data_IF_853300257013
#
_entry.id   IF_853300257013
#
_cell.length_a   1.000
_cell.length_b   1.000
_cell.length_c   1.000
_cell.angle_alpha   90.00
_cell.angle_beta   90.00
_cell.angle_gamma   90.00
#
_symmetry.space_group_name_H-M   'P 1'
#
loop_
_entity.id
_entity.type
_entity.pdbx_description
1 polymer ?
#
# COMPACT_ATOMS: atom_id res chain seq x y z
N UNK A 1 1.52 -87.20 10.86
CA UNK A 1 1.88 -85.83 11.30
C UNK A 1 2.59 -85.40 11.19
N UNK A 2 2.75 -84.80 9.74
CA UNK A 2 1.87 -83.45 9.60
C UNK A 2 2.75 -82.04 10.24
N UNK A 3 3.94 -81.61 9.20
CA UNK A 3 3.61 -80.14 8.94
C UNK A 3 4.37 -79.16 9.34
N UNK A 4 5.11 -78.73 9.05
CA UNK A 4 5.50 -78.15 7.30
C UNK A 4 6.82 -77.57 7.04
N UNK A 5 7.46 -77.52 5.67
CA UNK A 5 7.77 -76.35 5.02
C UNK A 5 8.42 -75.36 5.30
N UNK A 6 9.64 -75.57 4.78
CA UNK A 6 10.32 -74.99 3.52
C UNK A 6 10.91 -73.67 3.50
N UNK A 7 12.09 -73.01 2.74
CA UNK A 7 12.78 -74.07 1.78
C UNK A 7 13.45 -73.64 0.50
N UNK A 8 14.66 -73.26 0.59
CA UNK A 8 15.37 -73.09 -0.26
C UNK A 8 15.62 -71.55 -1.88
N UNK A 9 16.25 -71.19 -1.46
CA UNK A 9 17.13 -70.28 -2.63
C UNK A 9 16.47 -70.35 -4.27
N UNK A 10 16.66 -69.44 -5.12
CA UNK A 10 17.30 -69.56 -6.34
C UNK A 10 17.36 -68.47 -6.83
N UNK A 11 18.28 -67.59 -7.36
CA UNK A 11 19.17 -67.00 -8.71
C UNK A 11 18.70 -66.04 -9.15
N UNK A 12 19.26 -65.15 -9.67
CA UNK A 12 19.69 -64.58 -10.97
C UNK A 12 19.01 -63.89 -12.25
N UNK A 13 19.07 -62.66 -12.26
CA UNK A 13 19.62 -61.90 -13.72
C UNK A 13 19.84 -60.77 -13.87
N UNK A 14 21.06 -60.58 -14.65
CA UNK A 14 21.82 -59.79 -15.10
C UNK A 14 20.69 -58.47 -15.57
N UNK A 15 21.82 -56.97 -15.63
CA UNK A 15 22.71 -56.85 -16.78
C UNK A 15 23.73 -55.44 -16.13
N UNK A 16 24.86 -55.43 -15.96
CA UNK A 16 25.70 -54.68 -17.09
C UNK A 16 25.58 -53.93 -17.57
N UNK A 17 26.30 -52.33 -17.72
CA UNK A 17 27.78 -51.90 -17.91
C UNK A 17 28.47 -51.50 -17.15
N UNK A 18 29.23 -51.16 -17.17
CA UNK A 18 30.75 -50.19 -16.56
C UNK A 18 30.84 -49.62 -18.18
N UNK A 19 31.93 -48.44 -17.94
CA UNK A 19 33.10 -48.06 -18.87
C UNK A 19 33.90 -46.79 -18.39
N UNK A 20 34.56 -46.36 -18.23
CA UNK A 20 35.34 -45.88 -17.07
C UNK A 20 36.48 -45.27 -18.46
N UNK A 21 37.34 -44.29 -18.15
CA UNK A 21 38.49 -43.93 -18.99
C UNK A 21 38.78 -42.50 -18.40
N UNK A 22 40.09 -42.70 -17.97
CA UNK A 22 40.90 -41.26 -17.30
C UNK A 22 41.80 -40.92 -18.33
N UNK A 23 41.79 -39.55 -19.00
CA UNK A 23 43.29 -39.37 -19.14
C UNK A 23 43.95 -38.05 -18.16
N UNK A 24 44.49 -38.34 -17.57
CA UNK A 24 45.60 -37.05 -16.97
C UNK A 24 46.84 -36.72 -17.81
N UNK A 25 47.11 -35.06 -17.58
CA UNK A 25 48.22 -34.66 -18.08
C UNK A 25 48.11 -33.59 -17.77
N UNK A 26 48.60 -32.97 -16.62
CA UNK A 26 49.84 -31.88 -16.16
C UNK A 26 50.30 -30.63 -17.02
N UNK A 27 50.11 -29.18 -15.98
CA UNK A 27 51.04 -28.36 -16.14
C UNK A 27 51.20 -26.81 -17.12
N UNK A 28 51.67 -25.99 -16.93
CA UNK A 28 52.74 -25.21 -16.23
C UNK A 28 51.92 -24.29 -16.08
N UNK A 29 51.86 -23.84 -14.62
CA UNK A 29 53.19 -22.61 -13.94
C UNK A 29 53.71 -21.72 -14.55
N UNK A 30 54.10 -20.21 -14.08
CA UNK A 30 54.81 -19.54 -13.25
C UNK A 30 54.00 -18.30 -13.15
N UNK A 31 53.90 -17.60 -12.05
CA UNK A 31 54.62 -16.50 -11.46
C UNK A 31 53.99 -15.38 -10.31
N UNK A 32 55.11 -15.54 -9.30
CA UNK A 32 54.78 -14.36 -7.83
C UNK A 32 56.04 -13.83 -7.74
N UNK A 33 56.30 -12.72 -7.42
CA UNK A 33 56.52 -12.60 -5.82
C UNK A 33 56.52 -10.87 -6.27
N UNK A 34 56.29 -10.03 -4.55
CA UNK A 34 56.15 -10.53 -3.45
C UNK A 34 55.45 -9.28 -2.39
N UNK A 35 55.49 -9.40 -1.41
CA UNK A 35 56.01 -10.04 -0.11
C UNK A 35 55.06 -9.71 1.15
N UNK A 36 55.17 -10.33 2.11
CA UNK A 36 53.93 -10.12 3.42
C UNK A 36 54.41 -9.30 4.02
N UNK A 37 53.82 -9.09 5.80
CA UNK A 37 53.78 -9.78 6.51
C UNK A 37 53.22 -9.41 7.62
N UNK A 38 51.74 -10.41 8.38
CA UNK A 38 51.84 -10.03 9.88
C UNK A 38 50.33 -10.75 10.72
N UNK A 39 50.47 -12.27 10.93
CA UNK A 39 49.74 -12.86 11.36
C UNK A 39 49.67 -12.34 12.90
N UNK A 40 48.54 -13.29 13.81
CA UNK A 40 48.41 -13.10 14.97
C UNK A 40 47.14 -12.38 15.70
N UNK A 41 46.11 -12.94 16.35
CA UNK A 41 45.96 -14.43 16.83
C UNK A 41 44.42 -13.98 18.16
N UNK A 42 43.59 -15.04 17.61
CA UNK A 42 42.06 -14.95 18.50
C UNK A 42 42.55 -14.91 20.26
N UNK A 43 41.41 -14.13 20.77
CA UNK A 43 41.07 -13.79 22.09
C UNK A 43 40.39 -12.94 22.83
N UNK A 44 38.66 -13.73 23.06
CA UNK A 44 38.05 -13.48 23.89
C UNK A 44 37.06 -12.05 24.34
N UNK A 45 36.20 -12.30 25.02
CA UNK A 45 34.71 -11.48 25.60
C UNK A 45 35.05 -10.11 25.83
N UNK A 46 33.89 -9.65 26.18
CA UNK A 46 33.51 -8.40 27.54
C UNK A 46 34.01 -7.39 27.36
N UNK A 47 33.70 -6.32 27.04
CA UNK A 47 33.46 -5.22 27.79
C UNK A 47 32.89 -3.83 26.66
N UNK A 48 32.10 -3.08 26.75
CA UNK A 48 31.52 -2.15 26.98
C UNK A 48 30.57 -1.66 26.79
N UNK A 49 29.32 -1.72 27.53
CA UNK A 49 28.01 -0.98 27.55
C UNK A 49 27.41 -1.02 29.17
N UNK A 50 27.72 0.46 29.56
CA UNK A 50 28.01 1.23 30.66
C UNK A 50 28.55 2.51 30.81
N UNK A 51 27.46 3.16 29.73
CA UNK A 51 27.64 4.93 29.99
C UNK A 51 26.78 5.81 29.10
N UNK A 52 25.63 5.05 28.86
CA UNK A 52 24.64 6.13 27.49
C UNK A 52 23.47 6.13 29.37
N UNK A 53 23.13 5.74 30.30
CA UNK A 53 21.85 5.61 31.01
C UNK A 53 21.95 6.84 31.84
N UNK A 54 22.91 7.68 32.08
CA UNK A 54 23.89 8.06 33.25
C UNK A 54 22.69 9.93 33.18
N UNK A 55 22.25 10.13 32.34
CA UNK A 55 21.85 12.04 31.20
C UNK A 55 20.82 12.60 31.68
N UNK A 56 19.75 11.29 31.60
CA UNK A 56 18.40 11.29 31.56
C UNK A 56 17.52 11.39 32.83
N UNK A 57 18.09 11.11 33.84
CA UNK A 57 17.28 11.31 35.49
C UNK A 57 17.54 12.56 35.75
N UNK A 58 18.42 14.18 34.97
CA UNK A 58 18.46 15.18 35.53
C UNK A 58 17.30 16.41 35.52
N UNK A 59 16.62 15.93 34.63
CA UNK A 59 15.62 16.86 33.68
C UNK A 59 14.11 17.01 34.42
N UNK A 60 13.32 16.11 35.08
CA UNK A 60 12.28 15.83 35.61
C UNK A 60 12.34 16.58 37.31
N UNK A 61 12.90 16.90 37.86
CA UNK A 61 12.96 17.58 39.11
C UNK A 61 13.54 19.15 39.50
N UNK A 62 11.92 19.82 38.19
CA UNK A 62 12.16 21.54 39.35
C UNK A 62 11.72 21.53 38.48
N UNK A 63 10.36 22.25 39.00
CA UNK A 63 9.01 23.10 38.90
C UNK A 63 7.64 22.98 39.75
N UNK A 64 7.16 22.85 40.82
CA UNK A 64 5.77 22.96 41.43
C UNK A 64 6.17 24.50 41.83
N UNK A 65 5.29 25.50 41.97
CA UNK A 65 4.83 26.45 42.25
C UNK A 65 3.50 27.07 42.07
N UNK A 66 2.56 27.66 42.70
CA UNK A 66 1.33 28.36 42.00
C UNK A 66 1.53 29.91 41.93
N UNK A 67 0.78 30.54 41.81
CA UNK A 67 -0.57 30.79 41.77
C UNK A 67 -1.15 32.03 41.62
N UNK A 68 -2.76 31.94 40.83
CA UNK A 68 -3.51 33.15 40.98
C UNK A 68 -3.22 33.79 39.57
N UNK A 69 -4.69 33.61 38.91
CA UNK A 69 -5.92 34.88 38.68
C UNK A 69 -5.62 35.89 38.02
N UNK A 70 -6.48 36.71 36.75
CA UNK A 70 -7.42 37.71 36.60
C UNK A 70 -7.83 36.88 35.28
N UNK A 71 -9.38 38.19 35.11
CA UNK A 71 -10.22 37.75 34.64
C UNK A 71 -11.00 39.06 33.90
N UNK A 72 -11.75 39.72 32.34
CA UNK A 72 -11.69 38.62 31.19
C UNK A 72 -12.19 40.37 30.65
N UNK A 73 -13.00 40.67 29.62
CA UNK A 73 -13.86 39.03 28.65
C UNK A 73 -13.83 39.48 26.60
N UNK A 74 -14.82 38.86 26.08
CA UNK A 74 -14.49 39.48 24.77
C UNK A 74 -13.44 39.43 23.73
N UNK A 75 -14.24 38.79 22.46
CA UNK A 75 -15.28 38.34 21.49
C UNK A 75 -14.81 37.30 20.82
N UNK A 76 -15.70 36.45 20.07
CA UNK A 76 -15.16 35.48 18.77
C UNK A 76 -15.48 34.16 18.72
N UNK A 77 -16.97 33.88 18.14
CA UNK A 77 -17.25 32.54 17.81
C UNK A 77 -16.69 31.81 17.01
N UNK A 78 -15.86 30.53 16.70
CA UNK A 78 -15.45 29.94 15.90
C UNK A 78 -16.82 27.88 16.49
N UNK A 79 -17.85 27.66 15.93
CA UNK A 79 -18.49 26.61 15.86
C UNK A 79 -17.94 25.48 15.97
N UNK A 80 -17.64 24.71 17.02
CA UNK A 80 -16.71 23.43 17.43
C UNK A 80 -17.86 22.31 17.63
N UNK A 81 -18.46 22.09 16.93
CA UNK A 81 -19.46 21.03 17.18
C UNK A 81 -18.92 19.60 17.26
N UNK A 82 -18.06 19.29 17.88
CA UNK A 82 -17.97 17.71 18.43
C UNK A 82 -18.71 17.08 20.13
N UNK A 83 -19.84 16.61 19.52
CA UNK A 83 -20.59 16.29 20.37
C UNK A 83 -20.11 15.25 21.78
N UNK A 84 -20.43 15.86 22.76
CA UNK A 84 -19.99 15.15 23.93
C UNK A 84 -20.71 14.16 24.02
N UNK A 85 -20.27 12.58 24.32
CA UNK A 85 -21.09 11.58 24.30
C UNK A 85 -20.76 11.57 26.13
N UNK A 86 -21.16 11.60 27.40
CA UNK A 86 -21.22 11.95 29.10
C UNK A 86 -20.34 11.04 29.25
N UNK A 87 -18.94 11.46 30.12
CA UNK A 87 -18.36 10.07 31.08
C UNK A 87 -19.95 9.62 32.31
N UNK A 88 -19.64 8.80 32.61
CA UNK A 88 -20.53 7.76 33.44
C UNK A 88 -18.94 7.33 34.41
N UNK A 89 -18.48 7.79 35.40
CA UNK A 89 -17.59 7.27 36.48
C UNK A 89 -17.77 5.75 37.17
N UNK A 90 -16.86 5.09 36.61
CA UNK A 90 -17.02 3.47 37.09
C UNK A 90 -15.30 2.51 37.34
N UNK A 91 -14.78 3.22 38.49
CA UNK A 91 -13.84 2.68 39.10
C UNK A 91 -13.92 1.27 38.94
N UNK A 92 -13.40 0.04 37.74
CA UNK A 92 -12.98 -1.12 37.97
C UNK A 92 -12.19 -1.87 38.20
N UNK A 93 -11.93 -2.50 38.86
CA UNK A 93 -10.92 -3.26 39.70
C UNK A 93 -9.40 -4.01 38.70
N UNK A 94 -8.59 -3.44 38.57
CA UNK A 94 -7.69 -4.30 37.73
C UNK A 94 -7.04 -5.92 37.68
N UNK A 95 -8.16 -6.27 37.14
CA UNK A 95 -8.04 -7.61 36.75
C UNK A 95 -7.02 -8.54 35.84
N UNK A 96 -6.19 -9.28 36.04
CA UNK A 96 -4.94 -9.21 34.97
C UNK A 96 -5.70 -10.57 33.66
N UNK A 97 -6.88 -9.78 33.04
CA UNK A 97 -7.10 -10.34 31.67
C UNK A 97 -6.12 -10.77 30.81
N UNK A 98 -5.76 -11.76 30.15
CA UNK A 98 -5.47 -11.87 28.82
C UNK A 98 -5.78 -11.10 28.04
N UNK A 99 -6.11 -10.31 27.58
CA UNK A 99 -6.48 -9.70 26.31
C UNK A 99 -6.49 -10.60 25.04
N UNK A 100 -7.54 -10.78 24.51
CA UNK A 100 -7.86 -11.65 23.35
C UNK A 100 -7.55 -10.11 22.63
N UNK A 101 -6.56 -10.85 21.47
CA UNK A 101 -6.16 -10.03 20.76
C UNK A 101 -6.97 -9.30 19.44
N UNK A 102 -8.28 -8.90 19.81
CA UNK A 102 -9.18 -8.09 18.64
C UNK A 102 -8.18 -7.89 17.30
N UNK A 103 -8.65 -8.97 16.33
CA UNK A 103 -8.84 -8.59 14.69
C UNK A 103 -9.53 -7.89 14.37
N UNK A 104 -9.76 -6.65 13.39
CA UNK A 104 -10.56 -6.44 13.03
C UNK A 104 -11.28 -7.71 11.80
N UNK A 105 -12.73 -7.46 12.28
CA UNK A 105 -13.33 -8.70 12.23
C UNK A 105 -13.51 -8.60 10.33
N UNK A 106 -13.60 -9.83 9.58
CA UNK A 106 -14.29 -9.96 8.48
C UNK A 106 -15.59 -9.35 8.15
N UNK A 107 -15.64 -8.39 7.35
CA UNK A 107 -16.90 -7.99 7.43
C UNK A 107 -17.81 -8.84 6.35
N UNK A 108 -18.67 -10.00 6.45
CA UNK A 108 -18.88 -10.85 5.55
C UNK A 108 -19.43 -10.27 3.96
N UNK A 109 -19.07 -11.04 2.86
CA UNK A 109 -19.20 -10.56 1.90
C UNK A 109 -18.52 -8.71 1.01
N UNK A 110 -17.36 -8.64 2.28
CA UNK A 110 -16.45 -7.84 1.79
C UNK A 110 -14.83 -8.24 1.97
N UNK A 111 -13.82 -7.91 1.55
CA UNK A 111 -12.72 -7.89 1.55
C UNK A 111 -11.93 -7.65 2.89
N UNK A 112 -11.05 -8.27 3.11
CA UNK A 112 -10.59 -8.35 4.30
C UNK A 112 -10.38 -7.08 4.75
N UNK A 113 -9.94 -6.23 6.14
CA UNK A 113 -9.76 -4.96 5.82
C UNK A 113 -10.19 -4.16 5.00
N UNK A 114 -11.06 -3.76 3.91
CA UNK A 114 -11.42 -3.13 3.24
C UNK A 114 -12.04 -1.50 3.91
N UNK A 115 -11.70 -0.87 3.21
CA UNK A 115 -11.71 0.90 3.52
C UNK A 115 -11.53 1.97 2.55
N UNK A 116 -11.99 3.15 2.89
CA UNK A 116 -12.06 4.00 1.92
C UNK A 116 -10.27 5.16 2.41
N UNK A 117 -10.03 5.39 0.92
CA UNK A 117 -8.54 6.05 1.35
C UNK A 117 -9.39 7.31 0.86
N UNK A 118 -9.60 7.23 -0.42
CA UNK A 118 -10.24 8.26 -1.13
C UNK A 118 -11.63 7.97 -1.24
N UNK A 119 -12.69 9.21 -1.78
CA UNK A 119 -13.65 9.19 -2.56
C UNK A 119 -13.15 8.54 -4.10
N UNK A 120 -13.57 7.28 -4.81
CA UNK A 120 -12.87 6.14 -5.49
C UNK A 120 -11.58 5.69 -5.32
N UNK A 121 -11.18 5.91 -4.42
CA UNK A 121 -9.95 5.12 -3.91
C UNK A 121 -10.09 4.17 -2.76
N UNK A 122 -9.62 2.81 -2.53
CA UNK A 122 -10.16 2.04 -1.83
C UNK A 122 -8.98 1.17 -1.16
N UNK A 123 -8.75 0.18 0.15
CA UNK A 123 -7.65 -0.24 0.09
C UNK A 123 -8.25 -1.52 0.75
N UNK A 124 -7.68 -2.40 1.02
CA UNK A 124 -8.10 -4.10 1.27
C UNK A 124 -6.82 -4.74 1.36
N UNK A 125 -7.03 -6.05 2.23
CA UNK A 125 -6.57 -7.26 2.36
C UNK A 125 -6.68 -7.93 0.53
N UNK A 126 -6.07 -9.14 0.57
CA UNK A 126 -6.32 -10.19 -0.95
C UNK A 126 -8.16 -10.56 -0.98
N UNK A 127 -8.55 -9.96 -1.92
CA UNK A 127 -10.25 -10.30 -2.01
C UNK A 127 -9.95 -12.04 -2.56
N UNK A 128 -11.00 -11.99 -1.70
CA UNK A 128 -11.61 -14.20 -2.53
C UNK A 128 -12.78 -13.88 -3.36
N UNK A 129 -13.41 -14.92 -3.22
CA UNK A 129 -14.60 -15.40 -4.27
C UNK A 129 -15.89 -14.59 -3.63
N UNK A 130 -15.98 -15.01 -2.28
CA UNK A 130 -16.93 -14.52 -1.44
C UNK A 130 -17.09 -12.75 -1.77
N UNK A 131 -16.28 -12.12 -1.98
CA UNK A 131 -15.98 -10.19 -1.91
C UNK A 131 -16.18 -9.85 -3.03
N UNK A 132 -16.26 -10.69 -4.50
CA UNK A 132 -16.34 -10.24 -5.48
C UNK A 132 -17.60 -9.69 -5.68
N UNK A 133 -18.80 -10.20 -5.72
CA UNK A 133 -19.68 -9.02 -5.27
C UNK A 133 -20.02 -7.53 -5.25
N UNK A 134 -19.44 -7.56 -3.86
CA UNK A 134 -19.45 -6.59 -3.29
C UNK A 134 -18.18 -5.71 -3.93
N UNK A 135 -17.04 -5.72 -5.02
CA UNK A 135 -16.36 -5.36 -5.42
C UNK A 135 -16.68 -4.98 -6.85
N UNK A 136 -17.86 -5.66 -7.33
CA UNK A 136 -18.75 -5.90 -8.62
C UNK A 136 -19.45 -4.16 -9.14
N UNK A 137 -20.28 -3.97 -7.55
CA UNK A 137 -21.35 -2.79 -6.88
C UNK A 137 -20.00 -2.00 -6.81
N UNK A 138 -18.96 -1.81 -6.35
CA UNK A 138 -17.90 -0.52 -6.71
C UNK A 138 -17.40 -0.08 -7.89
N UNK A 139 -17.86 -0.71 -8.79
CA UNK A 139 -17.31 -0.09 -10.47
C UNK A 139 -16.12 -0.15 -10.60
N UNK A 140 -15.44 -0.84 -9.89
CA UNK A 140 -13.94 -0.76 -9.77
C UNK A 140 -13.11 -0.74 -11.62
N UNK A 141 -12.33 0.44 -11.57
CA UNK A 141 -11.49 0.52 -12.88
C UNK A 141 -10.18 -0.38 -12.83
N UNK A 142 -9.63 -0.24 -11.96
CA UNK A 142 -8.41 -0.48 -11.29
C UNK A 142 -7.88 -1.48 -9.86
N UNK A 143 -7.23 -2.36 -10.36
CA UNK A 143 -7.11 -3.06 -9.01
C UNK A 143 -5.45 -2.92 -8.91
N UNK A 144 -5.04 -2.48 -7.92
CA UNK A 144 -3.14 -2.84 -7.58
C UNK A 144 -2.90 -3.88 -6.56
N UNK A 145 -2.58 -4.68 -6.95
CA UNK A 145 -1.86 -5.92 -6.58
C UNK A 145 -0.30 -5.34 -5.64
N UNK A 146 -0.08 -5.59 -4.59
CA UNK A 146 1.79 -5.08 -3.83
C UNK A 146 2.28 -6.86 -3.69
N UNK A 147 1.60 -7.74 -4.33
CA UNK A 147 2.01 -8.70 -4.32
C UNK A 147 2.06 -9.93 -5.42
N UNK A 148 3.15 -10.10 -5.84
CA UNK A 148 3.54 -11.29 -6.60
C UNK A 148 3.24 -12.84 -6.23
N UNK A 149 2.18 -13.55 -6.43
CA UNK A 149 1.57 -14.54 -5.98
C UNK A 149 0.63 -15.16 -7.14
N UNK A 150 0.56 -16.73 -6.98
CA UNK A 150 -0.78 -17.07 -7.60
C UNK A 150 -2.00 -16.46 -7.72
N UNK A 151 -3.07 -16.68 -8.50
CA UNK A 151 -3.99 -15.87 -8.25
C UNK A 151 -4.81 -16.82 -7.92
N UNK A 152 -6.22 -16.10 -6.62
CA UNK A 152 -7.29 -17.39 -6.10
C UNK A 152 -7.74 -17.26 -8.02
N UNK A 153 -9.19 -18.76 -6.94
CA UNK A 153 -9.90 -19.20 -7.96
C UNK A 153 -10.82 -18.07 -8.71
N UNK A 154 -11.07 -17.69 -10.00
CA UNK A 154 -11.94 -17.19 -10.71
C UNK A 154 -11.69 -15.81 -10.32
N UNK A 155 -10.60 -15.21 -9.91
CA UNK A 155 -10.11 -13.77 -10.03
C UNK A 155 -9.47 -13.21 -11.11
N UNK A 156 -9.24 -14.36 -12.35
CA UNK A 156 -8.91 -13.42 -13.78
C UNK A 156 -10.16 -13.34 -14.06
N UNK A 157 -11.13 -14.28 -14.25
CA UNK A 157 -12.41 -14.37 -14.68
C UNK A 157 -12.99 -12.78 -13.72
N UNK A 158 -13.06 -13.05 -12.73
CA UNK A 158 -13.71 -11.35 -12.21
C UNK A 158 -13.19 -10.28 -12.82
N UNK A 159 -11.95 -9.90 -12.82
CA UNK A 159 -11.12 -8.91 -13.12
C UNK A 159 -11.98 -8.57 -15.35
N UNK A 160 -11.96 -9.95 -15.64
CA UNK A 160 -11.86 -9.75 -17.40
C UNK A 160 -12.96 -9.10 -17.75
N UNK A 161 -14.41 -10.34 -16.78
CA UNK A 161 -15.82 -10.01 -16.63
C UNK A 161 -16.22 -8.73 -16.38
N UNK A 162 -16.00 -7.72 -15.78
CA UNK A 162 -15.66 -6.34 -15.07
C UNK A 162 -15.12 -4.98 -15.68
N UNK A 163 -14.31 -5.49 -16.66
CA UNK A 163 -13.18 -5.20 -17.54
C UNK A 163 -12.20 -3.72 -16.64
N UNK A 164 -11.81 -4.64 -15.34
CA UNK A 164 -10.45 -4.29 -14.60
C UNK A 164 -9.32 -4.29 -15.39
N UNK A 165 -8.38 -3.30 -15.50
CA UNK A 165 -7.28 -3.09 -15.39
C UNK A 165 -6.64 -3.78 -14.25
N UNK A 166 -5.94 -4.69 -14.22
CA UNK A 166 -5.33 -5.28 -13.01
C UNK A 166 -3.53 -5.19 -13.25
N UNK A 167 -3.17 -4.14 -12.17
CA UNK A 167 -1.65 -3.63 -11.98
C UNK A 167 -0.65 -3.97 -11.28
N UNK A 168 0.17 -5.58 -11.36
CA UNK A 168 0.89 -6.11 -9.99
C UNK A 168 2.11 -5.21 -10.33
N UNK A 169 2.11 -4.29 -8.85
CA UNK A 169 3.69 -3.70 -8.78
C UNK A 169 3.90 -4.39 -7.26
N UNK A 170 5.20 -5.62 -7.67
CA UNK A 170 5.96 -6.31 -6.41
C UNK A 170 6.53 -5.28 -5.61
N UNK A 171 5.97 -5.35 -4.21
CA UNK A 171 6.71 -4.80 -3.32
C UNK A 171 7.07 -6.19 -2.00
N UNK A 172 8.37 -5.76 -1.67
CA UNK A 172 8.80 -7.10 -0.97
C UNK A 172 8.51 -6.89 0.54
N UNK A 173 8.87 -8.00 1.43
CA UNK A 173 8.58 -8.10 2.55
C UNK A 173 8.44 -7.05 3.66
N UNK A 174 8.16 -6.17 4.01
CA UNK A 174 8.56 -4.72 4.57
C UNK A 174 9.58 -5.06 6.23
N UNK A 175 9.41 -6.60 6.77
CA UNK A 175 9.59 -7.14 7.79
C UNK A 175 11.53 -6.72 7.83
N UNK A 176 11.88 -7.16 6.37
CA UNK A 176 13.11 -7.37 6.94
C UNK A 176 14.18 -6.04 5.54
N UNK A 177 12.75 -6.11 4.78
CA UNK A 177 13.67 -5.34 3.53
C UNK A 177 12.85 -4.10 3.35
N UNK A 178 13.81 -2.82 2.92
CA UNK A 178 13.59 -2.06 2.85
C UNK A 178 12.42 -1.66 1.73
N UNK A 179 11.86 -0.59 2.05
CA UNK A 179 10.79 -0.06 0.76
C UNK A 179 11.24 1.06 -0.45
N UNK A 180 11.68 0.41 -1.72
CA UNK A 180 12.81 1.14 -2.54
C UNK A 180 11.73 2.14 -3.11
N UNK A 181 12.46 3.25 -2.97
CA UNK A 181 11.28 4.40 -3.92
C UNK A 181 10.88 4.71 -4.89
N UNK A 182 11.64 3.55 -5.94
CA UNK A 182 10.88 3.23 -7.24
C UNK A 182 9.68 2.50 -7.03
N UNK A 183 9.06 1.49 -6.41
CA UNK A 183 7.84 1.05 -5.89
C UNK A 183 7.31 1.68 -5.20
N UNK A 184 7.74 3.05 -4.26
CA UNK A 184 6.67 3.47 -3.82
C UNK A 184 5.82 4.86 -5.67
N UNK A 185 6.82 5.13 -5.92
CA UNK A 185 7.05 6.06 -7.34
C UNK A 185 5.75 5.33 -8.13
N UNK A 186 6.40 4.22 -8.22
CA UNK A 186 4.86 3.34 -9.30
C UNK A 186 4.26 2.83 -9.13
N UNK A 187 3.64 3.17 -7.46
CA UNK A 187 2.16 3.35 -7.13
C UNK A 187 1.76 4.51 -6.63
N UNK A 188 2.77 5.27 -6.96
CA UNK A 188 2.00 6.48 -6.79
C UNK A 188 1.44 7.17 -8.12
N UNK A 189 2.00 6.73 -8.87
CA UNK A 189 1.79 7.24 -10.45
C UNK A 189 0.45 6.69 -10.71
N UNK A 190 0.29 5.04 -10.56
CA UNK A 190 -1.06 4.52 -10.72
C UNK A 190 -2.14 5.20 -10.28
N UNK A 191 -2.35 5.50 -8.64
CA UNK A 191 -3.07 5.97 -7.67
C UNK A 191 -3.74 7.50 -8.09
N UNK A 192 -2.44 7.94 -8.60
CA UNK A 192 -2.79 9.66 -8.69
C UNK A 192 -3.22 10.33 -9.95
N UNK A 193 -3.22 9.11 -11.35
CA UNK A 193 -3.90 8.77 -12.55
C UNK A 193 -5.73 8.84 -12.20
N UNK A 194 -6.32 9.91 -12.44
CA UNK A 194 -7.90 9.72 -12.07
C UNK A 194 -8.28 8.42 -13.47
N UNK A 195 -7.87 8.37 -14.30
CA UNK A 195 -7.96 7.23 -15.44
C UNK A 195 -8.24 6.22 -14.88
N UNK A 196 -7.61 5.61 -14.24
CA UNK A 196 -7.76 4.65 -12.81
C UNK A 196 -8.84 4.52 -11.80
N UNK A 197 -9.17 5.28 -11.74
CA UNK A 197 -10.80 5.60 -10.59
C UNK A 197 -11.67 4.98 -11.50
N UNK A 198 -12.66 4.50 -10.32
CA UNK A 198 -12.29 3.71 -8.98
C UNK A 198 -11.11 2.61 -9.05
N UNK A 199 -10.41 2.89 -8.06
CA UNK A 199 -9.44 1.37 -7.79
C UNK A 199 -9.50 0.97 -6.47
N UNK A 200 -8.70 -0.20 -6.56
CA UNK A 200 -8.86 -0.70 -4.98
C UNK A 200 -7.34 -0.91 -4.98
N UNK A 201 -6.73 -0.87 -4.32
CA UNK A 201 -5.06 -1.15 -3.84
C UNK A 201 -4.97 -2.12 -2.94
N UNK A 202 -4.35 -3.28 -2.40
CA UNK A 202 -4.40 -4.12 -2.01
C UNK A 202 -2.89 -4.78 -1.88
N UNK A 203 -2.85 -5.78 -0.64
CA UNK A 203 -1.66 -6.54 -0.58
C UNK A 203 -2.56 -8.28 0.05
N UNK A 204 -2.04 -9.27 1.08
CA UNK A 204 -2.51 -10.58 1.26
C UNK A 204 -3.39 -10.06 2.39
N UNK A 205 -2.87 -8.95 3.03
CA UNK A 205 -3.47 -8.70 4.48
C UNK A 205 -4.35 -7.51 4.22
N UNK A 206 -3.61 -6.22 3.60
CA UNK A 206 -4.02 -5.01 3.54
C UNK A 206 -3.29 -3.96 4.79
N UNK A 207 -2.35 -4.80 5.93
CA UNK A 207 -1.78 -4.59 6.62
C UNK A 207 -0.30 -3.68 6.12
N UNK A 208 0.59 -3.93 6.35
CA UNK A 208 1.76 -3.66 6.13
C UNK A 208 2.17 -2.98 4.20
N UNK A 209 2.48 -3.66 3.59
CA UNK A 209 2.85 -3.19 2.43
C UNK A 209 1.43 -2.03 1.64
N UNK A 210 0.41 -2.77 2.09
CA UNK A 210 -0.53 -1.43 1.77
C UNK A 210 -0.82 -0.54 2.67
N UNK A 211 -0.63 -0.16 3.83
CA UNK A 211 -0.56 0.35 4.85
C UNK A 211 0.41 1.53 4.95
N UNK A 212 1.81 1.07 3.83
CA UNK A 212 2.91 1.57 4.24
C UNK A 212 2.82 2.47 2.80
N UNK A 213 1.82 2.48 1.50
CA UNK A 213 1.67 2.69 0.63
C UNK A 213 0.09 4.14 0.83
N UNK A 214 -0.50 3.47 1.64
CA UNK A 214 -1.65 4.05 1.76
C UNK A 214 -0.99 5.36 2.52
N UNK A 215 -0.39 5.33 3.13
CA UNK A 215 0.46 6.22 4.35
C UNK A 215 1.33 7.23 3.86
N UNK A 216 1.97 6.78 2.91
CA UNK A 216 2.43 7.73 1.93
C UNK A 216 1.81 8.79 1.10
N UNK A 217 0.94 8.25 0.60
CA UNK A 217 -0.69 8.84 -0.18
C UNK A 217 -1.22 10.02 0.62
N UNK A 218 -1.02 9.69 2.40
CA UNK A 218 -1.79 10.61 3.07
C UNK A 218 -0.85 11.59 3.53
N UNK A 219 0.73 11.43 3.38
CA UNK A 219 1.79 12.30 3.40
C UNK A 219 1.86 13.27 2.74
N UNK A 220 1.60 12.62 1.25
CA UNK A 220 1.25 13.79 -0.31
C UNK A 220 -0.09 14.70 0.20
N UNK A 221 -0.93 14.06 0.34
CA UNK A 221 -1.88 14.44 0.61
C UNK A 221 -2.15 15.62 2.23
N UNK A 222 -0.90 15.94 2.49
CA UNK A 222 -0.84 16.84 3.22
C UNK A 222 -1.06 16.73 4.62
N UNK A 223 -1.45 15.39 5.08
CA UNK A 223 -1.85 14.61 6.48
C UNK A 223 -0.47 14.57 7.23
N UNK A 224 -0.69 15.09 8.60
CA UNK A 224 0.52 15.31 9.66
C UNK A 224 0.77 13.60 9.80
N UNK A 225 2.12 13.98 9.97
CA UNK A 225 3.07 12.17 10.83
C UNK A 225 2.29 11.43 11.56
N UNK A 226 1.76 12.05 12.75
CA UNK A 226 1.05 11.24 13.65
C UNK A 226 -0.50 10.81 12.92
N UNK A 227 -0.93 11.86 12.35
CA UNK A 227 -2.52 11.27 11.82
C UNK A 227 -2.16 10.29 10.77
N UNK A 228 -0.78 10.05 9.85
CA UNK A 228 -0.57 8.68 8.99
C UNK A 228 -0.54 7.41 9.61
N UNK A 229 0.28 7.85 10.85
CA UNK A 229 0.81 6.61 11.93
C UNK A 229 -0.07 6.20 12.61
N UNK A 230 -1.07 7.03 12.55
CA UNK A 230 -2.34 6.39 13.81
C UNK A 230 -3.42 5.71 12.74
N UNK A 231 -3.64 6.45 11.80
CA UNK A 231 -4.15 5.50 10.27
C UNK A 231 -3.49 4.02 10.59
N UNK A 232 -2.19 4.15 9.77
CA UNK A 232 -1.32 3.04 9.81
C UNK A 232 -1.79 1.79 11.09
N UNK A 233 -1.52 2.00 12.10
CA UNK A 233 -1.52 1.08 13.02
C UNK A 233 -3.16 0.62 13.31
N UNK A 234 -4.17 1.32 13.30
CA UNK A 234 -5.35 0.77 13.22
C UNK A 234 -6.13 -0.08 12.08
N UNK A 235 -5.24 0.24 10.97
CA UNK A 235 -5.49 -0.88 9.87
C UNK A 235 -3.80 -2.20 10.27
N UNK A 236 -3.13 -1.61 10.95
CA UNK A 236 -2.10 -3.05 11.21
C UNK A 236 -2.38 -3.81 12.48
N UNK A 237 -3.43 -3.60 13.30
CA UNK A 237 -3.66 -4.07 14.43
C UNK A 237 -4.47 -5.07 14.23
N UNK A 238 -3.74 -6.41 14.98
CA UNK A 238 -2.75 -6.28 15.78
C UNK A 238 -1.85 -6.52 15.50
N UNK A 239 -1.35 -6.86 14.46
CA UNK A 239 0.11 -7.08 13.63
C UNK A 239 0.90 -5.90 13.65
N UNK A 240 1.05 -4.68 14.36
CA UNK A 240 1.54 -3.49 13.91
C UNK A 240 2.79 -3.88 13.91
N UNK A 241 4.39 -2.93 12.79
CA UNK A 241 5.42 -3.37 12.66
C UNK A 241 6.02 -1.67 13.12
N UNK A 242 7.34 -1.80 14.14
CA UNK A 242 7.67 -0.73 14.35
C UNK A 242 8.69 -0.29 12.69
N UNK A 243 9.24 -0.88 12.60
CA UNK A 243 9.94 -0.73 11.30
C UNK A 243 8.90 0.16 9.71
N UNK A 244 7.75 -0.46 9.97
CA UNK A 244 6.46 0.45 8.94
C UNK A 244 6.33 1.41 9.78
N UNK A 245 5.86 1.67 10.78
CA UNK A 245 6.12 3.13 11.72
C UNK A 245 7.26 4.18 11.47
N UNK A 246 8.52 3.09 11.79
CA UNK A 246 9.59 4.57 11.48
C UNK A 246 9.98 4.98 10.16
N UNK A 247 9.51 3.66 8.56
CA UNK A 247 9.47 4.50 7.34
C UNK A 247 8.65 5.16 7.38
N UNK A 248 7.20 5.38 7.78
CA UNK A 248 6.13 6.55 7.77
C UNK A 248 6.83 7.78 8.25
N UNK A 249 7.72 7.42 9.77
CA UNK A 249 7.53 9.16 10.20
C UNK A 249 8.83 9.56 9.57
N UNK A 250 10.06 8.80 8.96
CA UNK A 250 11.36 9.23 8.00
C UNK A 250 10.88 9.21 6.30
N UNK A 251 10.29 8.79 5.77
CA UNK A 251 9.24 9.52 4.59
C UNK A 251 9.44 10.61 3.97
N UNK A 252 10.56 11.16 3.54
CA UNK A 252 10.46 12.37 2.66
C UNK A 252 9.82 12.97 1.56
N UNK A 253 8.91 13.55 1.62
CA UNK A 253 8.14 13.72 0.56
C UNK A 253 8.89 14.21 -0.81
N UNK A 254 10.03 15.19 -0.82
CA UNK A 254 11.17 15.19 -1.63
C UNK A 254 12.48 13.94 -1.97
N UNK A 255 11.55 13.06 -1.61
CA UNK A 255 12.09 11.36 -2.55
C UNK A 255 11.63 10.89 -3.73
N UNK A 256 9.89 11.91 -3.63
CA UNK A 256 9.20 11.58 -4.91
C UNK A 256 9.77 12.35 -6.22
N UNK A 257 9.76 11.75 -7.09
CA UNK A 257 9.91 11.79 -8.71
C UNK A 257 9.09 12.06 -9.52
N UNK A 258 9.14 13.63 -10.06
CA UNK A 258 7.85 13.79 -10.72
C UNK A 258 6.31 13.88 -10.56
N UNK A 259 6.05 13.80 -8.97
CA UNK A 259 4.83 13.67 -8.84
C UNK A 259 4.45 14.96 -8.13
N UNK A 260 5.31 15.75 -7.89
CA UNK A 260 5.25 17.06 -6.70
C UNK A 260 6.12 18.51 -7.55
N UNK A 261 5.71 18.39 -8.79
CA UNK A 261 6.70 19.57 -9.98
C UNK A 261 6.01 21.09 -8.94
N UNK A 262 7.79 21.79 -8.34
CA UNK A 262 7.52 22.78 -7.81
C UNK A 262 7.26 24.13 -8.50
N UNK A 263 7.10 23.92 -9.81
CA UNK A 263 7.04 24.93 -10.77
C UNK A 263 5.68 25.13 -10.74
N UNK A 264 4.45 23.64 -10.46
CA UNK A 264 3.02 24.26 -10.16
C UNK A 264 2.35 24.69 -9.15
N UNK A 265 3.15 24.94 -8.11
CA UNK A 265 1.94 25.09 -6.50
C UNK A 265 2.85 26.89 -7.09
N UNK A 266 3.72 27.41 -7.87
CA UNK A 266 3.88 28.65 -7.50
C UNK A 266 3.49 29.43 -8.94
N UNK A 267 3.11 28.78 -9.93
CA UNK A 267 2.62 29.74 -10.79
C UNK A 267 0.69 29.58 -10.20
N UNK A 268 0.55 29.62 -9.24
CA UNK A 268 -1.38 29.30 -8.50
C UNK A 268 -1.90 31.28 -8.37
N UNK A 269 -1.01 31.89 -8.72
CA UNK A 269 -0.87 33.72 -8.74
C UNK A 269 -1.61 33.90 -9.92
N UNK A 270 -3.38 34.32 -9.37
CA UNK A 270 -3.87 35.28 -10.03
C UNK A 270 -3.85 35.31 -11.31
N UNK A 271 -4.11 34.15 -12.42
CA UNK A 271 -4.05 34.28 -13.52
C UNK A 271 -5.75 34.92 -14.34
N UNK A 272 -5.13 35.94 -15.07
CA UNK A 272 -6.34 36.38 -15.90
C UNK A 272 -7.25 34.96 -16.38
N UNK A 273 -8.66 35.45 -16.08
CA UNK A 273 -9.72 34.03 -16.57
C UNK A 273 -9.22 33.98 -18.20
N UNK A 274 -8.72 32.23 -18.76
CA UNK A 274 -8.91 32.12 -19.90
C UNK A 274 -10.30 32.79 -20.56
N UNK A 275 -10.15 33.15 -21.95
CA UNK A 275 -11.19 33.26 -22.59
C UNK A 275 -11.95 32.14 -22.76
N UNK A 276 -13.37 31.90 -22.27
CA UNK A 276 -13.71 30.93 -22.65
C UNK A 276 -14.27 30.75 -24.35
N UNK A 277 -13.43 29.76 -24.97
CA UNK A 277 -13.17 29.91 -26.41
C UNK A 277 -14.47 28.90 -27.02
N UNK A 278 -15.73 29.87 -27.01
CA UNK A 278 -17.02 28.91 -27.67
C UNK A 278 -16.83 27.77 -28.79
N UNK A 279 -16.62 26.65 -28.65
CA UNK A 279 -16.30 26.20 -30.06
C UNK A 279 -17.69 26.67 -31.21
N UNK A 280 -17.14 27.78 -32.45
CA UNK A 280 -18.25 27.39 -33.20
C UNK A 280 -18.71 26.53 -33.91
N UNK A 281 -18.19 25.67 -34.02
CA UNK A 281 -18.24 23.84 -34.31
C UNK A 281 -19.82 23.58 -34.35
N UNK A 282 -20.74 23.45 -32.99
CA UNK A 282 -21.64 23.78 -31.88
C UNK A 282 -22.43 24.25 -33.40
N UNK A 283 -22.55 25.17 -32.71
CA UNK A 283 -23.53 26.47 -33.33
C UNK A 283 -23.27 26.59 -34.98
N UNK A 284 -22.70 25.94 -35.81
CA UNK A 284 -22.55 26.17 -37.26
C UNK A 284 -23.79 24.61 -37.65
N UNK A 285 -23.39 23.79 -36.98
CA UNK A 285 -24.30 22.56 -37.00
C UNK A 285 -25.73 23.01 -36.56
N UNK A 286 -25.94 23.78 -35.13
CA UNK A 286 -27.59 24.00 -35.09
C UNK A 286 -28.02 24.88 -36.03
N UNK A 287 -27.38 25.96 -36.56
CA UNK A 287 -28.21 26.59 -37.70
C UNK A 287 -28.45 25.97 -38.51
N UNK A 288 -27.58 25.16 -39.42
CA UNK A 288 -27.44 24.30 -40.54
C UNK A 288 -28.83 23.48 -40.38
N UNK A 289 -29.00 22.76 -39.61
CA UNK A 289 -30.17 21.42 -39.09
C UNK A 289 -31.08 22.33 -38.98
N UNK A 290 -31.09 24.10 -38.63
CA UNK A 290 -32.91 24.32 -38.58
C UNK A 290 -32.58 25.20 -39.76
N UNK A 291 -32.05 25.48 -40.63
CA UNK A 291 -32.21 26.28 -42.06
C UNK A 291 -32.77 24.54 -43.15
N UNK A 292 -32.16 23.03 -42.83
CA UNK A 292 -32.83 22.49 -43.27
C UNK A 292 -34.15 21.96 -43.16
N UNK A 293 -34.19 22.30 -42.08
CA UNK A 293 -35.58 21.81 -41.50
C UNK A 293 -36.68 22.49 -42.23
N UNK A 294 -36.65 24.22 -41.74
CA UNK A 294 -37.19 25.23 -42.43
C UNK A 294 -37.21 24.85 -44.15
N UNK A 295 -36.30 24.49 -45.04
CA UNK A 295 -36.78 24.12 -46.00
C UNK A 295 -37.61 23.39 -46.58
N UNK A 296 -37.17 21.93 -45.84
CA UNK A 296 -37.84 21.10 -45.97
C UNK A 296 -39.57 20.69 -45.53
N UNK A 297 -40.08 21.88 -44.47
CA UNK A 297 -41.24 21.97 -44.19
C UNK A 297 -41.73 22.93 -44.86
N UNK A 298 -41.05 24.00 -45.86
CA UNK A 298 -41.49 24.74 -46.58
C UNK A 298 -42.03 24.23 -48.08
N UNK A 299 -41.32 23.06 -48.69
CA UNK A 299 -41.49 22.55 -49.64
C UNK A 299 -42.49 21.59 -49.29
N UNK A 300 -42.57 20.66 -48.33
CA UNK A 300 -43.72 19.82 -47.73
C UNK A 300 -44.67 20.60 -47.93
N UNK A 301 -44.89 22.15 -47.10
CA UNK A 301 -46.28 22.73 -47.25
C UNK A 301 -46.79 23.23 -48.20
N UNK A 302 -45.67 23.56 -49.00
CA UNK A 302 -46.02 23.87 -50.98
C UNK A 302 -46.52 22.69 -51.41
N UNK A 303 -46.30 21.59 -51.53
CA UNK A 303 -46.52 20.49 -51.77
C UNK A 303 -47.98 19.88 -51.29
N UNK A 304 -48.56 20.57 -50.21
CA UNK A 304 -49.81 20.53 -50.13
C UNK A 304 -50.92 21.53 -49.67
N UNK A 305 -50.83 22.58 -50.55
CA UNK A 305 -51.64 23.74 -51.24
C UNK A 305 -51.87 23.34 -53.24
N UNK A 306 -50.46 22.87 -53.71
CA UNK A 306 -51.00 22.73 -55.06
C UNK A 306 -51.57 21.07 -54.81
#
# INVERSE_FOLDING_TARGET
MSDGKNGMNMVARRSTRVFENDIDVRQIEDSVPDGGIGYIRKGDEKSQERDSTRLTEKLIHTRTSSMSSLTAPVDGEIITTFQRVSRSDSEEVFGSVKGEVVENPKLYGRPRNFGTILPGIYRSGYPESEDYEFLRDLSLRTIVTLVDKDYPEGYQTFMQSNGINHVVIKMEGTKKVEIPQSVMNSILEVVMDRQNHPLLLHCNQGRHRTGCAVAVIRKVLGWSVESTVNEYTSYAHPKVRQVDVNYIRHFEIANLVGIVDPKATRTASFGKPRPFSRSHKTFRFAVFTIFVFILCTLTVLRYRIA
#
